data_IF_230802639085
#
_entry.id   IF_230802639085
#
_cell.length_a   1.000
_cell.length_b   1.000
_cell.length_c   1.000
_cell.angle_alpha   90.00
_cell.angle_beta   90.00
_cell.angle_gamma   90.00
#
_symmetry.space_group_name_H-M   'P 1'
#
loop_
_entity.id
_entity.type
_entity.pdbx_description
1 polymer ?
#
# COMPACT_ATOMS: atom_id res chain seq x y z
N UNK A 1 67.59 -19.11 -33.36
CA UNK A 1 66.57 -18.71 -32.13
C UNK A 1 65.17 -19.00 -32.83
N UNK A 2 64.59 -19.87 -32.98
CA UNK A 2 63.09 -20.92 -33.74
C UNK A 2 62.09 -21.21 -32.83
N UNK A 3 61.98 -20.94 -31.62
CA UNK A 3 60.68 -21.77 -30.81
C UNK A 3 60.00 -20.89 -29.89
N UNK A 4 60.01 -19.50 -30.20
CA UNK A 4 59.21 -18.84 -29.32
C UNK A 4 57.98 -17.96 -29.88
N UNK A 5 57.65 -18.44 -30.68
CA UNK A 5 56.08 -18.31 -31.49
C UNK A 5 55.17 -19.07 -31.19
N UNK A 6 54.92 -20.27 -30.77
CA UNK A 6 54.04 -21.27 -30.54
C UNK A 6 53.82 -21.52 -29.17
N UNK A 7 53.57 -20.49 -28.09
CA UNK A 7 52.93 -20.63 -26.74
C UNK A 7 51.55 -19.68 -26.70
N UNK A 8 51.18 -18.84 -27.48
CA UNK A 8 49.72 -17.82 -27.51
C UNK A 8 49.00 -18.50 -28.08
N UNK A 9 48.55 -19.72 -28.49
CA UNK A 9 47.59 -20.08 -29.41
C UNK A 9 46.53 -21.07 -28.27
N UNK A 10 46.82 -21.97 -27.36
CA UNK A 10 46.01 -22.54 -26.37
C UNK A 10 45.69 -21.94 -25.50
N UNK A 11 45.06 -20.84 -24.69
CA UNK A 11 44.64 -20.16 -23.88
C UNK A 11 43.67 -19.03 -24.17
N UNK A 12 42.33 -19.87 -25.03
CA UNK A 12 41.40 -18.94 -25.42
C UNK A 12 40.39 -20.29 -25.80
N UNK A 13 39.86 -21.05 -25.11
CA UNK A 13 38.84 -21.95 -25.58
C UNK A 13 38.21 -22.76 -23.72
N UNK A 14 37.95 -21.89 -22.70
CA UNK A 14 38.04 -22.51 -21.38
C UNK A 14 37.02 -21.17 -20.52
N UNK A 15 36.22 -20.53 -20.87
CA UNK A 15 35.48 -19.98 -19.93
C UNK A 15 34.30 -19.13 -20.85
N UNK A 16 33.37 -19.58 -21.00
CA UNK A 16 32.22 -19.95 -21.37
C UNK A 16 31.35 -21.22 -21.33
N UNK A 17 31.93 -21.71 -19.69
CA UNK A 17 30.47 -22.54 -19.06
C UNK A 17 29.51 -21.69 -18.56
N UNK A 18 28.32 -20.94 -19.80
CA UNK A 18 27.20 -20.76 -19.63
C UNK A 18 26.37 -21.67 -18.43
N UNK A 19 26.38 -21.54 -17.37
CA UNK A 19 25.40 -21.91 -16.44
C UNK A 19 24.35 -21.03 -16.30
N UNK A 20 23.33 -20.61 -17.48
CA UNK A 20 22.48 -20.16 -17.43
C UNK A 20 21.06 -20.91 -16.80
N UNK A 21 21.31 -21.52 -15.53
CA UNK A 21 20.26 -22.10 -14.64
C UNK A 21 20.00 -21.11 -13.51
N UNK A 22 19.79 -19.67 -13.93
CA UNK A 22 19.74 -18.46 -12.80
C UNK A 22 18.03 -18.40 -13.24
N UNK A 23 17.22 -19.04 -13.51
CA UNK A 23 16.15 -19.03 -13.82
C UNK A 23 14.80 -19.70 -12.61
N UNK A 24 15.05 -20.48 -11.88
CA UNK A 24 14.31 -21.18 -11.30
C UNK A 24 14.91 -21.21 -9.98
N UNK A 25 15.91 -20.48 -9.22
CA UNK A 25 16.60 -20.64 -7.85
C UNK A 25 15.44 -19.68 -6.69
N UNK A 26 15.42 -20.84 -5.56
CA UNK A 26 14.58 -19.80 -4.42
C UNK A 26 15.45 -18.51 -3.70
N UNK A 27 16.40 -18.26 -4.67
CA UNK A 27 17.19 -17.22 -4.19
C UNK A 27 16.53 -16.03 -5.11
N UNK A 28 16.62 -16.05 -6.33
CA UNK A 28 15.69 -15.03 -7.20
C UNK A 28 14.29 -14.90 -6.76
N UNK A 29 13.15 -15.78 -6.19
CA UNK A 29 11.91 -15.57 -5.43
C UNK A 29 12.41 -14.82 -4.47
N UNK A 30 13.39 -15.02 -3.99
CA UNK A 30 13.69 -13.85 -2.23
C UNK A 30 14.05 -12.73 -2.82
N UNK A 31 14.61 -12.53 -4.09
CA UNK A 31 15.11 -10.94 -4.10
C UNK A 31 13.66 -10.61 -4.65
N UNK A 32 12.73 -11.32 -5.76
CA UNK A 32 11.81 -10.39 -6.11
C UNK A 32 10.54 -10.03 -5.03
N UNK A 33 10.44 -10.95 -3.82
CA UNK A 33 9.87 -10.54 -3.00
C UNK A 33 10.17 -9.83 -1.74
N UNK A 34 11.50 -9.56 -1.71
CA UNK A 34 12.42 -8.30 -1.21
C UNK A 34 11.84 -6.84 -1.92
N UNK A 35 12.31 -6.84 -3.51
CA UNK A 35 11.77 -5.53 -3.97
C UNK A 35 10.48 -4.99 -4.19
N UNK A 36 9.68 -6.42 -4.15
CA UNK A 36 8.15 -5.98 -3.94
C UNK A 36 7.71 -5.18 -2.79
N UNK A 37 8.39 -6.00 -1.41
CA UNK A 37 8.34 -5.35 -0.17
C UNK A 37 8.44 -4.09 -0.14
N UNK A 38 10.01 -3.54 -0.68
CA UNK A 38 10.65 -2.54 -0.48
C UNK A 38 9.89 -1.22 -1.32
N UNK A 39 8.81 -1.75 -2.30
CA UNK A 39 7.84 -1.02 -3.28
C UNK A 39 7.16 -0.31 -2.62
N UNK A 40 6.27 -1.62 -1.53
CA UNK A 40 5.09 -1.42 -0.90
C UNK A 40 5.88 -0.61 -0.06
N UNK A 41 6.55 -0.90 1.02
CA UNK A 41 6.94 0.01 2.36
C UNK A 41 6.96 1.60 1.85
N UNK A 42 7.85 1.94 0.33
CA UNK A 42 8.02 3.07 -0.29
C UNK A 42 6.81 4.11 -0.27
N UNK A 43 5.79 3.36 -1.29
CA UNK A 43 4.13 3.40 -1.34
C UNK A 43 3.49 4.48 -0.19
N UNK A 44 3.73 3.01 1.12
CA UNK A 44 2.67 3.35 2.48
C UNK A 44 3.81 4.44 2.74
N UNK A 45 5.19 5.19 2.59
CA UNK A 45 5.79 6.39 3.10
C UNK A 45 5.46 7.88 2.09
N UNK A 46 5.18 7.15 1.40
CA UNK A 46 4.59 8.35 0.06
C UNK A 46 3.27 8.54 0.40
N UNK A 47 2.27 7.63 1.10
CA UNK A 47 1.25 7.76 1.13
C UNK A 47 0.58 8.36 2.22
N UNK A 48 1.85 8.42 3.77
CA UNK A 48 1.56 8.88 4.77
C UNK A 48 1.94 10.97 4.67
N UNK A 49 2.40 10.59 3.94
CA UNK A 49 3.44 12.28 3.35
C UNK A 49 2.00 13.25 3.17
N UNK A 50 0.90 12.80 2.67
CA UNK A 50 -0.33 13.22 2.87
C UNK A 50 -0.84 13.66 3.71
N UNK A 51 -0.83 13.06 5.01
CA UNK A 51 -1.47 13.30 6.31
C UNK A 51 -1.20 14.69 6.58
N UNK A 52 -0.09 15.20 6.06
CA UNK A 52 -0.20 17.14 6.34
C UNK A 52 -1.16 17.99 5.88
N UNK A 53 -1.54 17.07 4.23
CA UNK A 53 -1.94 18.16 3.75
C UNK A 53 -3.47 18.78 4.11
N UNK A 54 -3.90 19.95 4.20
CA UNK A 54 -4.98 20.38 4.64
C UNK A 54 -6.01 20.42 3.70
N UNK A 55 -7.56 20.32 3.84
CA UNK A 55 -8.57 20.35 3.07
C UNK A 55 -9.13 21.63 2.95
N UNK A 56 -9.53 22.13 1.98
CA UNK A 56 -10.31 23.09 1.22
C UNK A 56 -11.68 22.99 1.71
N UNK A 57 -12.13 23.68 2.52
CA UNK A 57 -13.89 23.74 2.93
C UNK A 57 -14.23 24.08 1.97
N UNK A 58 -13.49 25.35 1.32
CA UNK A 58 -14.78 26.01 -0.06
C UNK A 58 -15.11 24.85 -0.97
N UNK A 59 -14.41 23.76 -1.29
CA UNK A 59 -14.64 23.09 -2.41
C UNK A 59 -15.75 21.85 -1.96
N UNK A 60 -16.37 21.58 -0.78
CA UNK A 60 -16.74 20.64 -0.13
C UNK A 60 -18.42 21.19 0.32
N UNK A 61 -19.64 20.40 -0.25
CA UNK A 61 -20.51 20.09 -0.18
C UNK A 61 -20.71 19.97 1.14
N UNK A 62 -21.06 21.09 2.25
CA UNK A 62 -21.10 20.53 3.94
C UNK A 62 -22.41 20.08 4.01
N UNK A 63 -23.86 20.35 3.37
CA UNK A 63 -25.06 20.52 3.72
C UNK A 63 -25.74 19.22 4.17
N UNK A 64 -25.10 17.77 4.20
CA UNK A 64 -25.20 16.74 4.23
C UNK A 64 -24.59 16.50 5.57
N UNK A 65 -23.30 16.40 5.75
CA UNK A 65 -22.29 16.12 6.36
C UNK A 65 -22.78 16.85 8.04
N UNK A 66 -23.52 18.25 8.02
CA UNK A 66 -23.52 18.86 9.12
C UNK A 66 -25.06 18.55 9.73
N UNK A 67 -25.79 17.83 8.92
CA UNK A 67 -27.50 17.00 9.63
C UNK A 67 -27.04 15.98 10.46
N UNK A 68 -25.24 15.65 11.00
CA UNK A 68 -24.85 14.42 11.11
C UNK A 68 -24.74 14.59 12.87
N UNK A 69 -25.13 14.00 13.86
CA UNK A 69 -24.30 14.15 15.32
C UNK A 69 -22.70 14.67 15.41
N UNK A 70 -21.81 15.15 15.83
CA UNK A 70 -20.57 15.12 15.93
C UNK A 70 -20.01 13.59 15.99
N UNK A 71 -20.57 12.78 16.65
CA UNK A 71 -19.60 11.76 16.85
C UNK A 71 -19.44 10.76 15.03
N UNK A 72 -21.06 10.89 14.89
CA UNK A 72 -21.25 10.33 13.24
C UNK A 72 -20.32 10.95 12.47
N UNK A 73 -20.11 12.31 12.24
CA UNK A 73 -19.03 13.36 11.55
C UNK A 73 -18.03 12.80 11.65
N UNK A 74 -17.49 12.49 13.13
CA UNK A 74 -16.29 12.21 13.01
C UNK A 74 -16.01 10.92 12.78
N UNK A 75 -16.95 10.13 12.83
CA UNK A 75 -17.07 8.72 11.91
C UNK A 75 -16.46 8.79 10.64
N UNK A 76 -16.86 9.76 10.40
CA UNK A 76 -17.41 9.61 8.77
C UNK A 76 -15.70 10.30 8.38
N UNK A 77 -15.31 11.28 8.65
CA UNK A 77 -14.00 11.58 8.71
C UNK A 77 -12.94 10.60 8.49
N UNK A 78 -12.76 10.05 9.96
CA UNK A 78 -12.19 8.64 9.98
C UNK A 78 -12.11 7.80 9.11
N UNK A 79 -13.22 7.77 9.21
CA UNK A 79 -13.69 6.66 7.83
C UNK A 79 -12.80 7.13 6.64
N UNK A 80 -13.15 8.11 5.60
CA UNK A 80 -12.52 8.68 4.40
C UNK A 80 -11.30 8.69 4.75
N UNK A 81 -10.73 9.38 5.63
CA UNK A 81 -9.22 9.43 6.01
C UNK A 81 -8.55 7.63 5.69
N UNK A 82 -8.66 6.98 6.40
CA UNK A 82 -8.41 5.10 6.54
C UNK A 82 -8.39 4.62 4.78
N UNK A 83 -9.87 5.34 4.42
CA UNK A 83 -10.32 4.41 3.05
C UNK A 83 -9.19 4.87 2.42
N UNK A 84 -8.58 6.09 2.51
CA UNK A 84 -7.80 6.58 1.22
C UNK A 84 -6.18 6.59 1.55
N UNK A 85 -5.63 5.93 3.09
CA UNK A 85 -4.65 6.00 3.22
C UNK A 85 -4.69 4.34 2.46
N UNK A 86 -5.48 3.16 2.63
CA UNK A 86 -5.59 1.97 2.46
C UNK A 86 -5.04 2.27 0.52
N UNK A 87 -6.45 2.94 0.36
CA UNK A 87 -6.26 3.21 -1.30
C UNK A 87 -5.20 3.27 -2.13
N UNK A 88 -4.35 4.46 -0.92
CA UNK A 88 -3.13 4.57 -1.88
C UNK A 88 -1.95 3.54 -2.23
N UNK A 89 -2.13 3.02 -1.22
CA UNK A 89 -0.52 1.68 -1.23
C UNK A 89 -1.47 0.31 -1.91
N UNK A 90 -2.96 -0.19 -2.30
CA UNK A 90 -3.52 -0.70 -2.26
C UNK A 90 -2.75 -1.44 -3.61
N UNK A 91 -2.31 -0.77 -4.32
CA UNK A 91 -1.91 -1.41 -5.86
C UNK A 91 -0.65 -2.18 -5.68
N UNK A 92 0.38 -1.27 -5.02
CA UNK A 92 1.65 -2.13 -4.14
C UNK A 92 1.54 -3.20 -3.64
N UNK A 93 0.70 -3.04 -2.31
CA UNK A 93 0.14 -4.19 -1.40
C UNK A 93 -0.39 -4.83 -2.36
N UNK A 94 -1.41 -5.23 -3.19
CA UNK A 94 -1.76 -6.27 -4.03
C UNK A 94 -0.95 -6.69 -4.75
N UNK A 95 0.15 -6.33 -5.90
CA UNK A 95 1.91 -7.06 -5.63
C UNK A 95 2.78 -7.53 -4.90
N UNK A 96 2.75 -6.99 -3.72
CA UNK A 96 3.54 -7.80 -2.75
C UNK A 96 2.57 -9.09 -2.50
N UNK A 97 1.70 -8.75 -1.86
CA UNK A 97 1.07 -10.27 -1.92
C UNK A 97 0.86 -11.24 -2.93
N UNK A 98 0.40 -11.00 -4.21
CA UNK A 98 1.15 -12.04 -4.62
C UNK A 98 2.27 -12.16 -4.89
N UNK A 99 3.22 -11.75 -4.93
CA UNK A 99 4.69 -12.03 -5.11
C UNK A 99 4.42 -12.89 -3.65
N UNK A 100 4.40 -12.68 -2.85
CA UNK A 100 4.79 -13.38 -1.53
C UNK A 100 3.72 -14.94 -1.83
N UNK A 101 2.35 -14.99 -2.05
CA UNK A 101 1.86 -16.09 -2.23
C UNK A 101 2.78 -16.87 -3.37
N UNK A 102 2.86 -16.23 -4.64
CA UNK A 102 3.88 -17.27 -5.19
C UNK A 102 5.49 -17.94 -4.63
N UNK A 103 6.24 -16.92 -3.64
CA UNK A 103 7.48 -16.93 -2.98
C UNK A 103 7.13 -18.38 -2.43
N UNK A 104 6.17 -18.57 -1.37
CA UNK A 104 5.63 -19.39 -0.54
C UNK A 104 5.34 -20.69 -1.66
N UNK A 105 4.65 -20.49 -2.84
CA UNK A 105 4.22 -21.80 -3.76
C UNK A 105 6.04 -22.23 -4.17
N UNK A 106 6.44 -21.46 -4.66
CA UNK A 106 8.10 -21.91 -5.04
C UNK A 106 8.93 -22.85 -4.37
N UNK A 107 9.35 -22.21 -3.19
CA UNK A 107 10.07 -22.36 -1.68
C UNK A 107 9.19 -23.51 -1.10
N UNK A 108 7.93 -23.26 -0.73
CA UNK A 108 7.66 -23.84 -0.04
C UNK A 108 7.93 -23.14 1.97
N UNK A 109 8.64 -21.89 1.69
CA UNK A 109 8.71 -21.02 2.97
C UNK A 109 7.42 -20.42 3.47
N UNK A 110 6.86 -20.24 4.31
CA UNK A 110 5.62 -19.73 4.67
C UNK A 110 6.05 -18.86 5.45
N UNK A 111 7.45 -18.51 6.11
CA UNK A 111 7.60 -17.73 7.18
C UNK A 111 6.70 -16.28 6.84
N UNK A 112 7.18 -15.54 5.86
CA UNK A 112 6.49 -14.56 5.58
C UNK A 112 5.37 -14.15 5.24
N UNK A 113 4.52 -15.21 5.01
CA UNK A 113 3.34 -15.31 4.72
C UNK A 113 2.44 -15.40 6.08
N UNK A 114 2.95 -16.32 7.08
CA UNK A 114 2.10 -16.27 8.27
C UNK A 114 2.59 -14.79 8.90
N UNK A 115 3.65 -14.20 8.87
CA UNK A 115 3.89 -12.81 9.43
C UNK A 115 3.07 -11.89 8.85
N UNK A 116 2.94 -11.92 7.72
CA UNK A 116 1.95 -10.92 6.85
C UNK A 116 0.12 -10.87 7.80
N UNK A 117 0.16 -12.35 7.69
CA UNK A 117 -1.62 -12.45 8.11
C UNK A 117 -1.15 -12.37 10.21
N UNK A 118 -0.32 -12.02 10.23
CA UNK A 118 -0.85 -11.63 11.76
C UNK A 118 -0.49 -10.42 11.54
N UNK A 119 0.55 -9.66 11.22
CA UNK A 119 0.37 -8.01 11.13
C UNK A 119 -0.79 -7.50 10.33
N UNK A 120 -1.55 -8.16 9.62
CA UNK A 120 -2.43 -7.66 8.72
C UNK A 120 -4.21 -7.88 9.12
N UNK A 121 -3.91 -8.81 10.42
CA UNK A 121 -5.17 -9.51 10.85
C UNK A 121 -6.19 -8.47 11.71
N UNK A 122 -5.89 -7.68 11.74
CA UNK A 122 -6.78 -6.34 12.98
C UNK A 122 -6.70 -5.09 12.14
N UNK A 123 -7.61 -4.71 10.98
CA UNK A 123 -8.48 -3.37 11.02
C UNK A 123 -9.90 -3.64 11.47
N UNK A 124 -9.77 -3.33 12.66
CA UNK A 124 -10.52 -3.16 13.95
C UNK A 124 -11.34 -1.47 13.66
N UNK A 125 -12.08 -1.53 12.45
CA UNK A 125 -13.40 -0.71 12.66
C UNK A 125 -13.62 -0.65 14.50
N UNK A 126 -13.95 0.44 15.30
CA UNK A 126 -14.45 -0.60 16.13
C UNK A 126 -16.01 -0.02 16.45
N UNK A 127 -16.41 -1.25 17.19
CA UNK A 127 -17.88 -1.59 17.17
C UNK A 127 -18.91 -0.49 17.16
N UNK A 128 -18.50 0.82 17.97
CA UNK A 128 -19.10 1.98 17.76
C UNK A 128 -18.58 2.88 16.69
N UNK A 129 -18.17 2.58 15.91
CA UNK A 129 -17.61 3.40 14.34
C UNK A 129 -18.49 2.71 13.59
N UNK A 130 -18.80 1.45 13.57
CA UNK A 130 -19.33 1.08 12.79
C UNK A 130 -20.87 1.11 13.16
N UNK A 131 -21.54 1.49 14.28
CA UNK A 131 -22.75 1.74 15.08
C UNK A 131 -23.03 3.40 13.73
N UNK A 132 -22.36 4.20 13.69
CA UNK A 132 -22.32 5.63 13.60
C UNK A 132 -22.34 5.03 11.60
N UNK A 133 -21.31 4.54 11.08
CA UNK A 133 -21.61 4.35 9.20
C UNK A 133 -22.53 3.21 9.40
N UNK A 134 -23.42 3.05 10.03
CA UNK A 134 -24.41 1.55 9.77
C UNK A 134 -25.56 3.09 10.04
N UNK A 135 -25.89 3.87 10.61
CA UNK A 135 -26.55 4.69 11.00
C UNK A 135 -27.58 5.70 9.21
N UNK A 136 -25.84 5.62 8.15
CA UNK A 136 -25.83 7.10 7.26
C UNK A 136 -26.67 6.25 5.98
N UNK A 137 -27.24 6.87 5.59
CA UNK A 137 -28.06 6.86 4.26
C UNK A 137 -26.69 6.53 3.43
N UNK A 138 -26.41 5.71 2.40
CA UNK A 138 -25.42 5.03 1.82
C UNK A 138 -25.18 5.83 0.28
N UNK A 139 -26.50 6.58 -0.23
CA UNK A 139 -26.40 7.26 -1.22
C UNK A 139 -25.95 8.93 -1.10
N UNK A 140 -26.38 9.23 0.07
CA UNK A 140 -25.78 10.82 0.74
C UNK A 140 -24.13 10.83 0.83
N UNK A 141 -23.65 9.34 1.47
CA UNK A 141 -22.55 9.18 1.89
C UNK A 141 -21.44 8.65 0.63
N UNK A 142 -22.09 8.34 -0.12
CA UNK A 142 -21.04 7.63 -1.50
C UNK A 142 -21.25 8.98 -2.01
N UNK A 143 -21.92 9.98 -2.24
CA UNK A 143 -22.22 11.30 -3.05
C UNK A 143 -21.12 11.94 -2.36
N UNK A 144 -20.99 12.20 -0.67
CA UNK A 144 -19.70 13.41 -0.14
C UNK A 144 -18.06 12.52 -0.44
N UNK A 145 -18.60 11.35 -0.51
CA UNK A 145 -16.76 10.85 -0.15
C UNK A 145 -16.35 10.69 -1.52
N UNK A 146 -17.30 11.25 -2.64
CA UNK A 146 -16.71 11.54 -4.45
C UNK A 146 -16.10 12.61 -4.53
N UNK A 147 -16.36 13.59 -3.46
CA UNK A 147 -15.72 14.73 -3.42
C UNK A 147 -14.17 14.75 -3.86
N UNK A 148 -13.63 15.25 -4.94
CA UNK A 148 -12.11 15.03 -5.10
C UNK A 148 -11.24 15.83 -4.72
N UNK A 149 -11.71 16.22 -2.91
CA UNK A 149 -10.86 17.10 -1.62
C UNK A 149 -10.15 15.55 -0.96
N UNK A 150 -11.31 14.53 -1.36
CA UNK A 150 -10.96 13.50 -0.33
C UNK A 150 -10.05 12.56 -1.04
N UNK A 151 -9.84 12.36 -2.33
CA UNK A 151 -9.15 11.21 -3.06
C UNK A 151 -7.80 11.48 -3.22
N UNK A 152 -7.50 12.37 -2.00
CA UNK A 152 -5.86 12.17 -1.83
C UNK A 152 -5.91 12.28 -0.14
N UNK A 153 -4.90 11.87 0.54
CA UNK A 153 -5.11 12.01 1.89
C UNK A 153 -4.70 13.46 3.01
N UNK A 154 -4.95 13.68 3.76
CA UNK A 154 -5.42 14.46 4.59
C UNK A 154 -5.06 14.52 6.09
N UNK A 155 -5.13 15.84 6.78
CA UNK A 155 -5.01 15.94 7.78
C UNK A 155 -6.11 15.73 8.53
N UNK A 156 -6.85 14.65 9.56
CA UNK A 156 -7.56 14.10 10.04
C UNK A 156 -8.02 15.01 11.04
N UNK A 157 -7.33 14.96 11.72
CA UNK A 157 -7.46 16.77 13.16
C UNK A 157 -8.35 17.49 12.52
N UNK A 158 -7.05 18.30 11.37
CA UNK A 158 -8.10 20.10 10.97
C UNK A 158 -8.61 19.75 10.46
N UNK A 159 -9.10 18.56 9.74
CA UNK A 159 -10.31 18.15 8.87
C UNK A 159 -11.32 18.29 9.93
N UNK A 160 -11.28 17.63 11.00
CA UNK A 160 -12.07 17.32 12.34
C UNK A 160 -12.56 18.36 12.94
N UNK A 161 -12.15 19.33 13.37
CA UNK A 161 -11.63 20.69 13.71
C UNK A 161 -12.67 21.94 12.81
N UNK A 162 -12.19 21.45 11.16
CA UNK A 162 -13.15 22.87 10.33
C UNK A 162 -14.51 22.31 10.60
N UNK A 163 -15.00 20.68 10.30
CA UNK A 163 -16.60 20.34 10.64
C UNK A 163 -16.84 20.73 11.58
N UNK A 164 -16.54 21.05 12.91
CA UNK A 164 -16.45 21.29 13.96
C UNK A 164 -17.06 22.63 14.20
N UNK A 165 -16.37 23.37 13.45
CA UNK A 165 -16.60 24.62 13.20
C UNK A 165 -18.00 25.29 12.26
N UNK A 166 -18.08 24.14 11.31
CA UNK A 166 -19.79 24.40 10.30
C UNK A 166 -20.76 23.99 11.30
N UNK A 167 -20.65 23.76 12.15
CA UNK A 167 -22.09 22.84 13.35
C UNK A 167 -22.43 23.82 13.58
#
# INVERSE_FOLDING_TARGET
MHYKKILISILISTSFYSNSEIINSPYSEGLALAESYINYEKKVGECSSYRHRKINMDNIDTSWISTLDQKTMEAVIIFIHSSEQDSCSEKERGNYVITLVNYTIKTKDRTALDDWLKLHKVIIETDSMRESLNKLNPDDFYKFVSNPEFKKGFDVFDAIDKFNAEM
#
